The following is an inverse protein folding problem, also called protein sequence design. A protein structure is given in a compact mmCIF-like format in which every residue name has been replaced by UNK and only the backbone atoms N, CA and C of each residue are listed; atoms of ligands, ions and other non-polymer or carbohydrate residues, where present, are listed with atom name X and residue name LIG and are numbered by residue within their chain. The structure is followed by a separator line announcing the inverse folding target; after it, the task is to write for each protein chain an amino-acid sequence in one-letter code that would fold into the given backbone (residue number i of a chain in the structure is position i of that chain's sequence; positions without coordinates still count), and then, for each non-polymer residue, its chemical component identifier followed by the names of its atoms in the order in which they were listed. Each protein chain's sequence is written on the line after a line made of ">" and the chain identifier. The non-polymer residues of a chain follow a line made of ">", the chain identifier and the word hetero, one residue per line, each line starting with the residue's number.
data_IF_509894698859
#
_entry.id   IF_509894698859
#
_cell.length_a   1.000
_cell.length_b   1.000
_cell.length_c   1.000
_cell.angle_alpha   90.00
_cell.angle_beta   90.00
_cell.angle_gamma   90.00
#
_symmetry.space_group_name_H-M   'P 1'
#
loop_
_entity.id
_entity.type
_entity.pdbx_description
1 polymer ?
#
# COMPACT_ATOMS: atom_id res chain seq x y z
N UNK A 1 -16.49 -15.13 -20.00
CA UNK A 1 -16.11 -16.82 -19.86
C UNK A 1 -16.32 -17.13 -18.14
N UNK A 2 -17.67 -17.83 -18.14
CA UNK A 2 -17.73 -18.38 -16.85
C UNK A 2 -16.67 -19.58 -16.38
N UNK A 3 -15.68 -19.44 -15.00
CA UNK A 3 -15.27 -20.18 -14.34
C UNK A 3 -15.91 -21.44 -13.59
N UNK A 4 -16.19 -22.15 -13.97
CA UNK A 4 -16.69 -23.67 -13.07
C UNK A 4 -16.01 -23.23 -11.48
N UNK A 5 -16.73 -23.27 -10.48
CA UNK A 5 -15.83 -23.74 -9.54
C UNK A 5 -15.99 -25.03 -8.92
N UNK A 6 -14.95 -25.77 -8.98
CA UNK A 6 -15.11 -26.95 -8.57
C UNK A 6 -14.80 -27.03 -6.86
N UNK A 7 -15.70 -27.60 -6.50
CA UNK A 7 -16.12 -27.68 -5.05
C UNK A 7 -14.66 -28.08 -4.85
N UNK A 8 -14.26 -28.07 -3.83
CA UNK A 8 -13.36 -28.48 -3.12
C UNK A 8 -13.73 -29.28 -1.88
N UNK A 9 -12.93 -31.24 -2.23
CA UNK A 9 -13.39 -32.04 -1.47
C UNK A 9 -12.89 -31.64 0.35
N UNK A 10 -13.84 -31.90 1.27
CA UNK A 10 -13.18 -31.53 2.95
C UNK A 10 -11.73 -32.34 3.16
N UNK A 11 -10.64 -31.35 3.13
CA UNK A 11 -9.84 -31.67 3.95
C UNK A 11 -9.59 -31.76 5.30
N UNK A 12 -10.30 -32.75 5.68
CA UNK A 12 -10.33 -33.09 7.02
C UNK A 12 -9.65 -34.35 7.44
N UNK A 13 -8.04 -34.78 6.62
CA UNK A 13 -7.76 -35.97 6.88
C UNK A 13 -5.84 -35.65 6.45
N UNK A 14 -5.56 -34.64 6.77
CA UNK A 14 -3.81 -34.09 6.84
C UNK A 14 -3.45 -32.99 7.59
N UNK A 15 -3.92 -34.23 9.06
CA UNK A 15 -3.19 -33.53 10.22
C UNK A 15 -2.32 -34.34 10.79
N UNK A 16 -1.29 -34.33 9.86
CA UNK A 16 0.66 -34.90 10.82
C UNK A 16 1.67 -34.49 10.32
N UNK A 17 2.55 -33.74 11.18
CA UNK A 17 3.77 -33.89 10.60
C UNK A 17 3.78 -32.46 9.54
N UNK A 18 4.03 -31.31 9.79
CA UNK A 18 5.02 -30.18 9.58
C UNK A 18 5.39 -29.15 10.66
N UNK A 19 6.57 -29.63 11.25
CA UNK A 19 7.36 -29.30 11.99
C UNK A 19 7.89 -27.78 12.01
N UNK A 20 6.74 -26.95 11.89
CA UNK A 20 7.37 -25.74 11.99
C UNK A 20 7.55 -24.96 13.09
N UNK A 21 8.66 -24.77 13.89
CA UNK A 21 9.08 -23.85 14.74
C UNK A 21 8.23 -22.80 15.20
N UNK A 22 7.57 -22.55 16.89
CA UNK A 22 6.83 -21.75 17.40
C UNK A 22 7.30 -20.72 16.69
N UNK A 23 6.44 -19.60 16.85
CA UNK A 23 7.03 -17.96 16.45
C UNK A 23 7.69 -17.58 17.50
N UNK A 24 7.88 -18.24 18.49
CA UNK A 24 8.99 -17.93 19.65
C UNK A 24 10.44 -18.35 19.50
N UNK A 25 10.52 -19.09 18.33
CA UNK A 25 11.67 -19.62 18.24
C UNK A 25 13.15 -18.74 17.30
N UNK A 26 12.60 -17.60 17.26
CA UNK A 26 13.42 -16.77 16.55
C UNK A 26 13.87 -15.36 17.74
N UNK A 27 13.78 -15.27 18.42
CA UNK A 27 14.47 -14.78 19.62
C UNK A 27 15.78 -14.88 19.87
N UNK A 28 17.14 -15.01 18.78
CA UNK A 28 18.33 -15.15 19.30
C UNK A 28 18.89 -14.67 17.76
N UNK A 29 18.60 -13.94 16.93
CA UNK A 29 19.73 -13.08 16.54
C UNK A 29 20.31 -11.99 16.77
N UNK A 30 21.32 -12.50 17.33
CA UNK A 30 21.62 -10.92 18.09
C UNK A 30 22.14 -10.04 17.09
N UNK A 31 21.82 -9.17 16.40
CA UNK A 31 22.21 -8.17 15.90
C UNK A 31 23.20 -7.43 16.03
N UNK A 32 24.41 -7.85 15.61
CA UNK A 32 25.40 -6.62 15.58
C UNK A 32 25.31 -5.68 15.40
N UNK A 33 25.13 -4.94 16.69
CA UNK A 33 24.90 -3.57 16.79
C UNK A 33 26.12 -2.42 15.78
N UNK A 34 26.18 -2.60 14.18
CA UNK A 34 26.92 -1.37 13.41
C UNK A 34 26.53 -0.74 14.03
N UNK A 35 27.26 -0.10 14.81
CA UNK A 35 27.24 1.53 15.59
C UNK A 35 26.45 2.58 14.92
N UNK A 36 25.63 3.03 13.76
CA UNK A 36 25.10 3.70 13.23
C UNK A 36 23.74 3.84 13.28
N UNK A 37 23.14 5.00 14.66
CA UNK A 37 21.62 4.98 14.46
C UNK A 37 21.53 6.29 13.97
N UNK A 38 22.13 6.56 13.38
CA UNK A 38 21.10 7.66 12.19
C UNK A 38 20.72 7.58 11.26
N UNK A 39 19.38 8.15 10.78
CA UNK A 39 18.50 7.90 9.94
C UNK A 39 19.84 8.10 8.29
N UNK A 40 20.09 7.13 7.78
CA UNK A 40 20.45 6.93 6.22
C UNK A 40 19.79 7.37 5.55
N UNK A 41 20.15 8.81 4.85
CA UNK A 41 19.04 8.86 3.75
C UNK A 41 19.67 9.24 2.46
N UNK A 42 19.39 9.15 1.36
CA UNK A 42 20.22 8.96 0.25
C UNK A 42 20.60 9.78 -0.35
N UNK A 43 21.96 9.81 -0.73
CA UNK A 43 22.76 10.81 -1.68
C UNK A 43 22.08 11.32 -2.85
N UNK A 44 21.27 10.95 -3.31
CA UNK A 44 20.21 11.75 -4.40
C UNK A 44 19.37 12.60 -4.23
N UNK A 45 18.89 12.72 -2.64
CA UNK A 45 18.36 13.79 -2.27
C UNK A 45 18.32 14.51 -0.51
N UNK A 46 19.06 15.46 -1.29
CA UNK A 46 19.35 16.35 -0.33
C UNK A 46 17.73 16.54 0.24
N UNK A 47 18.18 16.70 1.53
CA UNK A 47 16.64 16.72 2.33
C UNK A 47 16.98 18.24 2.73
N UNK A 48 16.39 19.22 2.07
CA UNK A 48 15.76 20.31 2.88
C UNK A 48 14.54 20.23 4.02
N UNK A 49 14.91 20.44 5.09
CA UNK A 49 14.15 20.47 6.29
C UNK A 49 13.02 21.49 6.25
N UNK A 50 12.37 20.96 5.46
CA UNK A 50 10.94 21.89 5.54
C UNK A 50 10.20 21.22 6.84
N UNK A 51 9.61 21.99 7.56
CA UNK A 51 8.59 21.86 8.51
C UNK A 51 7.40 21.48 7.72
N UNK A 52 7.48 20.39 7.46
CA UNK A 52 6.19 19.75 6.79
C UNK A 52 5.16 18.92 7.47
N UNK A 53 4.45 19.95 7.49
CA UNK A 53 2.67 19.35 7.86
C UNK A 53 2.23 18.86 6.90
N UNK A 54 1.80 17.36 7.51
CA UNK A 54 0.49 16.72 6.70
C UNK A 54 0.06 17.14 5.30
N UNK A 55 -0.06 16.32 4.71
CA UNK A 55 -0.88 17.59 3.48
C UNK A 55 -3.04 17.09 3.85
N UNK A 56 -3.13 18.19 4.28
CA UNK A 56 -4.87 18.57 4.36
C UNK A 56 -5.52 17.35 3.55
N UNK A 57 -6.67 17.29 3.54
CA UNK A 57 -7.29 16.98 3.00
C UNK A 57 -8.56 17.49 1.33
N UNK A 58 -8.18 18.60 1.25
CA UNK A 58 -8.33 19.50 0.09
C UNK A 58 -7.43 19.23 -1.09
N UNK A 59 -5.75 18.79 -0.57
CA UNK A 59 -4.98 18.43 -1.44
C UNK A 59 -5.66 16.90 -1.78
N UNK A 60 -6.28 16.08 -1.34
CA UNK A 60 -6.41 14.89 -2.11
C UNK A 60 -8.04 14.89 -3.05
N UNK A 61 -8.72 16.18 -2.76
CA UNK A 61 -9.37 16.21 -3.99
C UNK A 61 -9.32 17.04 -4.58
N UNK A 62 -8.99 16.57 -5.66
CA UNK A 62 -8.27 17.05 -7.16
C UNK A 62 -8.72 15.39 -8.33
N UNK A 63 -9.39 15.74 -9.13
CA UNK A 63 -9.31 14.75 -10.32
C UNK A 63 -8.35 13.97 -10.75
N UNK A 64 -8.18 12.67 -10.64
CA UNK A 64 -7.39 11.41 -10.77
C UNK A 64 -6.16 12.07 -11.52
N UNK A 65 -5.89 12.55 -12.44
CA UNK A 65 -4.54 12.95 -13.72
C UNK A 65 -3.75 13.91 -12.45
N UNK A 66 -4.90 14.88 -11.99
CA UNK A 66 -4.05 16.24 -11.31
C UNK A 66 -3.32 15.51 -9.87
N UNK A 67 -4.16 14.48 -9.08
CA UNK A 67 -3.84 14.34 -8.06
C UNK A 67 -2.17 12.77 -8.24
N UNK A 68 -2.58 12.49 -9.46
CA UNK A 68 -1.19 11.59 -9.49
C UNK A 68 0.15 12.32 -9.91
N UNK A 69 0.09 13.24 -10.68
CA UNK A 69 1.10 14.58 -10.75
C UNK A 69 1.65 15.06 -9.39
N UNK A 70 0.30 15.45 -8.61
CA UNK A 70 0.84 16.32 -7.63
C UNK A 70 1.50 15.49 -6.35
N UNK A 71 1.46 14.40 -6.51
CA UNK A 71 2.31 13.19 -5.55
C UNK A 71 3.25 13.19 -6.08
N UNK A 72 4.10 13.44 -7.02
CA UNK A 72 5.38 13.09 -7.59
C UNK A 72 6.45 14.86 -6.24
N UNK A 73 7.28 14.21 -6.10
CA UNK A 73 7.91 14.57 -5.54
C UNK A 73 7.51 14.88 -3.87
N UNK A 74 6.51 14.33 -3.40
CA UNK A 74 5.63 14.06 -2.01
C UNK A 74 6.60 13.31 -0.88
N UNK A 75 6.08 13.25 0.40
CA UNK A 75 7.53 12.11 1.03
C UNK A 75 5.92 11.70 1.87
N UNK A 76 5.67 10.02 1.06
CA UNK A 76 5.14 9.15 2.37
C UNK A 76 5.96 8.97 3.33
N UNK A 77 5.06 9.23 4.64
CA UNK A 77 5.63 8.71 5.85
C UNK A 77 4.95 7.62 6.59
N UNK A 78 6.13 6.73 7.13
CA UNK A 78 5.03 5.43 7.59
C UNK A 78 5.97 5.80 9.53
N UNK A 79 4.80 6.07 10.47
CA UNK A 79 4.96 5.93 11.98
C UNK A 79 4.98 4.16 12.06
N UNK A 80 6.28 3.77 12.79
CA UNK A 80 5.83 2.57 13.31
C UNK A 80 5.78 2.32 14.44
N UNK A 81 5.13 1.62 15.28
CA UNK A 81 4.86 1.14 16.47
C UNK A 81 6.23 1.41 17.92
N UNK A 82 7.48 1.42 17.17
CA UNK A 82 8.13 1.50 17.98
C UNK A 82 8.81 2.89 17.76
N UNK A 83 8.11 4.19 17.06
CA UNK A 83 8.27 5.14 17.34
C UNK A 83 8.92 6.09 16.04
N UNK A 84 9.70 4.44 15.43
CA UNK A 84 10.68 5.08 14.24
C UNK A 84 9.73 5.45 13.44
N UNK A 85 10.35 6.40 11.93
CA UNK A 85 9.73 6.77 11.09
C UNK A 85 10.10 6.29 10.02
N UNK A 86 9.72 5.90 8.77
CA UNK A 86 9.92 5.76 7.41
C UNK A 86 9.69 6.67 6.60
N UNK A 87 10.40 6.94 5.74
CA UNK A 87 10.73 8.15 4.88
C UNK A 87 10.67 8.03 3.44
N UNK A 88 9.74 7.94 2.25
CA UNK A 88 10.25 7.69 0.66
C UNK A 88 9.48 8.94 0.30
N UNK A 89 10.41 9.59 -0.84
CA UNK A 89 10.02 10.03 -2.28
C UNK A 89 9.08 9.43 -2.90
N UNK A 90 7.89 9.98 -3.34
CA UNK A 90 7.15 9.49 -4.45
C UNK A 90 7.52 9.98 -5.60
N UNK A 91 8.13 9.30 -6.64
CA UNK A 91 8.89 9.07 -7.83
C UNK A 91 8.04 9.13 -8.91
N UNK A 92 7.26 7.56 -8.63
CA UNK A 92 6.43 7.45 -9.63
C UNK A 92 5.17 7.32 -9.28
N UNK A 93 4.18 7.43 -9.99
CA UNK A 93 2.63 7.14 -9.73
C UNK A 93 1.96 7.02 -11.36
N UNK A 94 0.56 5.81 -11.24
CA UNK A 94 -0.12 5.30 -11.89
C UNK A 94 -1.46 6.34 -11.89
N UNK A 95 -2.38 6.73 -12.72
CA UNK A 95 -3.96 6.82 -12.63
C UNK A 95 -4.59 6.04 -13.04
N UNK A 96 -5.56 5.63 -12.21
CA UNK A 96 -6.90 4.99 -12.91
C UNK A 96 -8.22 5.79 -12.66
N UNK A 97 -8.68 5.60 -13.69
CA UNK A 97 -9.65 6.60 -13.91
C UNK A 97 -11.15 6.02 -13.53
N UNK A 98 -10.64 4.60 -13.61
CA UNK A 98 -12.24 3.95 -13.34
C UNK A 98 -13.49 4.44 -14.65
N UNK A 99 -14.31 4.08 -14.23
CA UNK A 99 -15.28 4.49 -15.41
C UNK A 99 -15.44 3.84 -16.90
N UNK A 100 -14.95 4.76 -17.54
CA UNK A 100 -14.28 3.71 -19.02
C UNK A 100 -12.83 3.09 -19.11
N UNK A 101 -12.15 3.31 -17.90
CA UNK A 101 -10.63 2.71 -17.39
C UNK A 101 -10.71 1.78 -17.86
N UNK A 102 -10.50 0.54 -18.69
CA UNK A 102 -10.08 -0.58 -18.97
C UNK A 102 -9.62 -1.57 -17.68
N UNK A 103 -8.40 -0.68 -17.21
CA UNK A 103 -7.22 -1.54 -16.42
C UNK A 103 -7.62 -1.21 -15.07
N UNK A 104 -8.76 -0.55 -14.84
CA UNK A 104 -9.13 0.03 -13.23
C UNK A 104 -9.90 -1.19 -12.88
N UNK A 105 -9.98 -1.49 -11.48
CA UNK A 105 -10.65 -2.27 -10.45
C UNK A 105 -12.28 -1.37 -10.66
N UNK A 106 -12.39 -0.39 -10.64
CA UNK A 106 -13.62 0.23 -11.04
C UNK A 106 -13.80 0.95 -12.08
N UNK A 107 -13.88 -0.39 -13.06
CA UNK A 107 -14.30 -0.05 -14.61
C UNK A 107 -15.84 -0.87 -14.55
N UNK A 108 -16.04 0.51 -15.84
CA UNK A 108 -17.91 -0.09 -15.72
C UNK A 108 -18.67 0.85 -14.27
N UNK A 109 -18.04 1.67 -13.43
CA UNK A 109 -18.84 1.65 -12.42
C UNK A 109 -18.48 0.46 -11.25
N UNK A 110 -17.99 -0.56 -11.36
CA UNK A 110 -18.25 -1.74 -10.25
C UNK A 110 -17.64 -1.41 -9.62
N UNK A 111 -18.38 -1.64 -8.10
CA UNK A 111 -18.23 -1.35 -6.92
C UNK A 111 -17.95 -2.84 -6.36
N UNK A 112 -17.62 -3.20 -5.66
CA UNK A 112 -17.15 -4.53 -4.69
C UNK A 112 -17.33 -4.40 -3.72
N UNK A 113 -17.07 -5.13 -2.57
CA UNK A 113 -16.56 -5.22 -1.44
C UNK A 113 -14.96 -4.92 -0.87
N UNK A 114 -14.42 -5.25 -1.92
CA UNK A 114 -12.90 -5.20 -1.81
C UNK A 114 -12.27 -3.60 -2.20
N UNK A 115 -12.86 -3.30 -3.43
CA UNK A 115 -12.81 -1.95 -3.94
C UNK A 115 -13.74 -0.62 -3.81
N UNK A 116 -14.01 -0.61 -2.37
CA UNK A 116 -14.89 -0.20 -2.13
C UNK A 116 -14.25 1.41 -1.32
N UNK A 117 -12.99 1.50 -1.03
CA UNK A 117 -12.57 2.43 -1.26
C UNK A 117 -11.93 3.21 -2.11
N UNK A 118 -12.04 2.98 -3.19
CA UNK A 118 -12.13 3.86 -4.34
C UNK A 118 -12.95 4.59 -4.68
N UNK A 119 -14.26 4.74 -4.08
CA UNK A 119 -15.58 5.59 -4.06
C UNK A 119 -15.90 5.70 -2.70
N UNK A 120 -15.12 5.77 -1.68
CA UNK A 120 -14.61 6.89 -0.91
C UNK A 120 -14.25 8.16 -0.61
N UNK A 121 -14.63 9.06 0.35
CA UNK A 121 -13.46 10.53 -0.55
C UNK A 121 -12.40 10.28 -0.80
N UNK A 122 -11.91 11.33 -1.42
CA UNK A 122 -10.32 11.73 -1.40
C UNK A 122 -9.77 11.59 -0.46
N UNK A 123 -8.41 10.66 -0.40
CA UNK A 123 -7.59 10.53 -0.13
C UNK A 123 -7.56 9.30 0.86
N UNK A 124 -8.96 8.39 0.87
CA UNK A 124 -8.88 7.23 1.03
C UNK A 124 -7.77 6.06 0.65
N UNK A 125 -6.95 5.69 1.82
CA UNK A 125 -6.14 4.51 0.88
C UNK A 125 -6.99 3.06 0.60
N UNK A 126 -6.58 2.67 -0.48
CA UNK A 126 -6.98 1.32 -1.12
C UNK A 126 -6.50 0.60 -0.95
N UNK A 127 -6.04 -0.40 -0.22
CA UNK A 127 -4.74 -1.24 -0.35
C UNK A 127 -5.54 -2.40 -1.08
N UNK A 128 -4.69 -3.17 -1.39
CA UNK A 128 -5.34 -4.88 -1.77
C UNK A 128 -3.88 -5.80 -2.26
N UNK A 129 -4.38 -7.01 -2.32
CA UNK A 129 -3.19 -8.33 -2.14
C UNK A 129 -3.41 -8.34 -4.02
N UNK A 130 -2.38 -8.46 -4.39
CA UNK A 130 -2.14 -8.79 -5.65
C UNK A 130 -1.05 -10.14 -5.33
N UNK A 131 -1.35 -11.11 -6.65
CA UNK A 131 -0.67 -12.43 -6.89
C UNK A 131 -0.97 -13.43 -5.46
N UNK A 132 -1.61 -12.88 -4.62
CA UNK A 132 -1.32 -13.88 -3.12
C UNK A 132 -0.45 -13.70 -2.10
N UNK A 133 0.19 -12.57 -2.31
CA UNK A 133 1.77 -12.04 -1.77
C UNK A 133 2.39 -10.99 -1.95
N UNK A 134 1.62 -9.93 -2.40
CA UNK A 134 2.09 -8.71 -2.23
C UNK A 134 1.12 -7.69 -2.10
N UNK A 135 1.06 -6.34 -1.89
CA UNK A 135 0.35 -5.51 -2.07
C UNK A 135 0.96 -4.18 -2.92
N UNK A 136 -1.05 -3.61 -2.92
CA UNK A 136 -0.35 -2.02 -3.97
C UNK A 136 -1.52 -1.35 -3.46
N UNK A 137 -0.64 0.11 -2.98
CA UNK A 137 -1.35 0.83 -1.82
C UNK A 137 -1.89 1.90 -3.04
N UNK A 138 -3.35 2.40 -3.32
CA UNK A 138 -4.04 3.03 -3.94
C UNK A 138 -4.54 4.61 -2.94
N UNK A 139 -4.76 5.96 -3.50
CA UNK A 139 -5.22 6.93 -2.98
C UNK A 139 -6.34 6.85 -3.69
N UNK A 140 -7.60 6.92 -2.92
CA UNK A 140 -8.81 7.89 -3.90
C UNK A 140 -8.93 9.08 -4.19
N UNK A 141 -8.87 9.63 -5.12
CA UNK A 141 -9.07 10.70 -5.53
C UNK A 141 -10.53 11.68 -5.72
N UNK A 142 -10.15 12.65 -6.25
CA UNK A 142 -12.34 13.18 -6.74
C UNK A 142 -12.59 12.09 -7.39
N UNK A 143 -13.81 11.81 -7.43
CA UNK A 143 -14.36 10.52 -8.18
C UNK A 143 -16.02 11.99 -9.21
N UNK A 144 -16.73 11.57 -10.43
CA UNK A 144 -17.14 12.06 -10.48
C UNK A 144 -18.89 11.65 -10.11
#
# INVERSE_FOLDING_TARGET
>A
MPRKRKLLAQLSALQSNSSFPPFDALVNLNATSDGDSAPKSSKYFAVEKKNSSQLEADFFNQPCISLAKSFLGQILVRKLPDGRELWGRIVETEAYLGGEDEASHSKGGKQTQRNAAMFMKPGTLYVYQIYGIYFCVNVSSQGK
#
